data_IF_384883964694
#
_entry.id   IF_384883964694
#
_cell.length_a   1.000
_cell.length_b   1.000
_cell.length_c   1.000
_cell.angle_alpha   90.00
_cell.angle_beta   90.00
_cell.angle_gamma   90.00
#
_symmetry.space_group_name_H-M   'P 1'
#
loop_
_entity.id
_entity.type
_entity.pdbx_description
1 polymer ?
#
# COMPACT_ATOMS: atom_id res chain seq x y z
N UNK A 1 -17.15 9.46 -60.82
CA UNK A 1 -15.82 10.33 -60.62
C UNK A 1 -15.54 9.27 -59.35
N UNK A 2 -14.19 8.99 -59.38
CA UNK A 2 -13.52 7.67 -58.35
C UNK A 2 -12.37 8.87 -57.31
N UNK A 3 -13.34 8.97 -56.11
CA UNK A 3 -12.58 9.19 -55.09
C UNK A 3 -12.10 7.75 -54.19
N UNK A 4 -10.59 8.09 -54.33
CA UNK A 4 -9.58 7.20 -53.36
C UNK A 4 -9.15 8.32 -52.31
N UNK A 5 -9.40 7.46 -51.26
CA UNK A 5 -8.97 8.24 -50.14
C UNK A 5 -7.90 7.23 -49.51
N UNK A 6 -6.86 7.57 -49.28
CA UNK A 6 -5.84 6.61 -48.89
C UNK A 6 -5.83 6.40 -47.23
N UNK A 7 -5.76 4.95 -47.23
CA UNK A 7 -5.56 4.20 -45.62
C UNK A 7 -4.66 5.15 -44.91
N UNK A 8 -5.04 5.64 -43.92
CA UNK A 8 -4.29 6.34 -42.98
C UNK A 8 -3.80 5.30 -41.75
N UNK A 9 -2.69 4.41 -41.89
CA UNK A 9 -2.30 3.90 -40.54
C UNK A 9 -2.08 4.77 -39.29
N UNK A 10 -3.28 4.38 -38.97
CA UNK A 10 -2.98 4.51 -37.34
C UNK A 10 -2.07 3.97 -36.35
N UNK A 11 -1.21 4.47 -36.04
CA UNK A 11 -0.30 3.71 -34.97
C UNK A 11 -1.27 3.09 -33.50
N UNK A 12 -1.46 2.10 -33.24
CA UNK A 12 -1.44 1.42 -31.91
C UNK A 12 -0.81 2.26 -31.19
N UNK A 13 -0.63 3.39 -30.62
CA UNK A 13 -0.22 3.06 -28.82
C UNK A 13 -0.62 2.20 -28.30
N UNK A 14 -0.30 1.33 -27.81
CA UNK A 14 -0.43 0.16 -26.91
C UNK A 14 0.41 1.17 -25.60
N UNK A 15 -0.24 1.92 -24.86
CA UNK A 15 0.13 2.22 -23.52
C UNK A 15 0.52 1.27 -22.29
N UNK A 16 1.60 0.59 -22.15
CA UNK A 16 1.58 -0.30 -21.17
C UNK A 16 1.47 0.33 -19.76
N UNK A 17 -0.05 -0.23 -19.53
CA UNK A 17 -0.24 -0.06 -18.19
C UNK A 17 0.52 -0.78 -16.87
N UNK A 18 1.98 -0.46 -17.02
CA UNK A 18 2.34 -0.93 -15.96
C UNK A 18 2.66 -0.34 -14.64
N UNK A 19 1.94 -0.26 -13.62
CA UNK A 19 1.65 0.66 -12.51
C UNK A 19 0.48 0.56 -11.44
N UNK A 20 0.65 -0.80 -11.22
CA UNK A 20 -0.67 -1.28 -9.66
C UNK A 20 0.00 -2.60 -9.31
N UNK A 21 1.27 -3.29 -9.55
CA UNK A 21 1.41 -4.67 -9.03
C UNK A 21 2.11 -4.18 -7.88
N UNK A 22 2.86 -3.58 -7.77
CA UNK A 22 4.28 -3.06 -6.23
C UNK A 22 3.30 -2.90 -5.26
N UNK A 23 2.62 -2.08 -4.74
CA UNK A 23 1.73 -1.72 -3.73
C UNK A 23 1.29 -2.86 -3.04
N UNK A 24 0.99 -3.79 -3.79
CA UNK A 24 0.20 -5.13 -3.45
C UNK A 24 0.92 -6.28 -2.33
N UNK A 25 2.27 -6.02 -2.88
CA UNK A 25 3.08 -7.19 -2.23
C UNK A 25 4.03 -6.60 -0.74
N UNK A 26 3.79 -5.49 -0.29
CA UNK A 26 4.48 -4.68 0.69
C UNK A 26 3.13 -4.38 1.75
N UNK A 27 3.25 -3.87 3.19
CA UNK A 27 2.69 -3.69 4.06
C UNK A 27 3.80 -2.38 4.90
N UNK A 28 3.24 -1.65 5.64
CA UNK A 28 3.94 -0.72 6.22
C UNK A 28 3.32 -1.27 7.66
N UNK A 29 3.85 -1.92 8.93
CA UNK A 29 4.20 -2.38 9.79
C UNK A 29 4.82 -1.48 11.04
N UNK A 30 4.05 -0.93 12.16
CA UNK A 30 4.60 -0.11 13.22
C UNK A 30 5.08 -0.73 14.35
N UNK A 31 5.89 -0.38 15.26
CA UNK A 31 5.92 -0.64 16.82
C UNK A 31 4.54 -0.42 17.40
N UNK A 32 4.05 0.68 17.28
CA UNK A 32 2.55 0.61 18.35
C UNK A 32 1.70 1.55 17.16
N UNK A 33 0.78 1.26 17.84
CA UNK A 33 -1.01 1.77 17.25
C UNK A 33 -1.20 2.97 16.63
N UNK A 34 -0.40 4.02 17.57
CA UNK A 34 -0.93 5.24 17.46
C UNK A 34 0.57 5.70 16.22
N UNK A 35 1.55 5.15 15.97
CA UNK A 35 2.53 5.57 14.47
C UNK A 35 2.03 4.66 13.71
N UNK A 36 1.31 3.39 13.78
CA UNK A 36 0.42 3.17 12.46
C UNK A 36 -1.17 3.77 12.29
N UNK A 37 -1.51 4.82 13.10
CA UNK A 37 -2.44 5.80 12.79
C UNK A 37 -2.25 7.01 12.54
N UNK A 38 -0.60 7.25 12.84
CA UNK A 38 -0.23 8.83 12.08
C UNK A 38 0.34 8.55 10.89
N UNK A 39 0.80 6.87 10.58
CA UNK A 39 1.18 6.78 8.87
C UNK A 39 -0.04 7.16 8.38
N UNK A 40 -1.17 5.91 8.77
CA UNK A 40 -2.66 5.87 7.59
C UNK A 40 -3.44 7.56 7.91
N UNK A 41 -3.28 8.12 8.65
CA UNK A 41 -3.43 9.68 8.67
C UNK A 41 -3.06 10.42 7.56
N UNK A 42 -1.71 10.24 7.67
CA UNK A 42 -0.81 11.54 6.18
C UNK A 42 -1.15 10.29 5.36
N UNK A 43 -1.85 9.40 4.83
CA UNK A 43 -1.87 8.85 3.29
C UNK A 43 -3.13 9.48 2.81
N UNK A 44 -3.86 9.79 3.37
CA UNK A 44 -5.62 10.18 3.50
C UNK A 44 -5.07 11.76 3.02
N UNK A 45 -4.44 12.48 3.63
CA UNK A 45 -3.43 13.97 3.63
C UNK A 45 -3.16 14.43 2.19
N UNK A 46 -2.68 13.56 1.65
CA UNK A 46 -1.68 13.84 0.46
C UNK A 46 -0.05 14.43 0.95
N UNK A 47 -0.39 14.75 2.45
CA UNK A 47 1.18 15.15 2.96
C UNK A 47 1.88 13.65 2.15
N UNK A 48 3.32 14.12 2.55
CA UNK A 48 4.45 12.67 2.16
C UNK A 48 4.24 12.01 3.62
N UNK A 49 4.26 10.57 3.82
CA UNK A 49 4.14 10.05 4.93
C UNK A 49 5.27 10.24 5.67
N UNK A 50 4.93 10.52 7.37
CA UNK A 50 6.01 10.36 8.04
C UNK A 50 6.90 9.62 8.03
N UNK A 51 8.07 9.30 7.56
CA UNK A 51 9.35 8.25 8.04
C UNK A 51 9.23 8.34 9.53
N UNK A 52 8.15 7.23 10.01
CA UNK A 52 8.42 7.75 11.82
C UNK A 52 9.78 5.96 11.50
N UNK A 53 10.28 6.58 12.57
CA UNK A 53 11.41 5.39 13.10
C UNK A 53 10.99 3.88 13.29
N UNK A 54 9.60 4.29 13.87
CA UNK A 54 9.06 2.98 14.48
C UNK A 54 8.05 2.49 13.36
N UNK A 55 8.02 2.93 12.64
CA UNK A 55 7.64 2.21 11.16
C UNK A 55 8.61 1.72 10.11
N UNK A 56 7.90 0.34 9.92
CA UNK A 56 8.79 -0.39 8.07
C UNK A 56 8.13 -0.82 7.07
N UNK A 57 8.36 -0.77 6.00
CA UNK A 57 7.39 -1.60 4.69
C UNK A 57 8.07 -2.90 5.02
N UNK A 58 7.59 -3.65 5.22
CA UNK A 58 7.85 -5.34 4.91
C UNK A 58 6.57 -6.19 4.12
N UNK A 59 7.52 -7.45 3.40
CA UNK A 59 6.84 -7.95 2.13
C UNK A 59 5.68 -8.59 3.13
N UNK A 60 4.23 -8.67 2.29
CA UNK A 60 3.28 -9.13 2.93
C UNK A 60 3.43 -10.62 3.48
N UNK A 61 4.26 -11.38 2.55
CA UNK A 61 4.71 -13.00 2.95
C UNK A 61 4.84 -13.03 4.24
N UNK A 62 5.48 -12.03 5.04
CA UNK A 62 6.08 -11.69 5.98
C UNK A 62 4.75 -11.49 7.20
N UNK A 63 3.49 -11.49 7.44
CA UNK A 63 2.72 -10.87 7.90
C UNK A 63 1.81 -12.31 8.28
N UNK A 64 2.01 -12.41 9.24
CA UNK A 64 1.12 -13.94 9.74
C UNK A 64 -0.04 -13.34 10.55
N UNK A 65 -0.62 -14.30 11.63
CA UNK A 65 -1.74 -14.21 12.23
C UNK A 65 -1.97 -13.11 12.90
N UNK A 66 -3.34 -12.72 13.20
CA UNK A 66 -3.66 -11.55 13.98
C UNK A 66 -4.16 -11.96 15.53
N UNK A 67 -2.42 -10.84 16.83
CA UNK A 67 -2.69 -11.18 18.08
C UNK A 67 -3.36 -10.22 18.55
N UNK A 68 -3.38 -9.23 18.20
CA UNK A 68 -4.92 -8.08 18.87
C UNK A 68 -5.11 -6.69 17.82
N UNK A 69 -6.18 -6.85 18.22
CA UNK A 69 -7.46 -5.37 17.34
C UNK A 69 -7.43 -4.53 18.24
N UNK A 70 -7.55 -3.29 17.62
CA UNK A 70 -7.90 -1.87 18.36
C UNK A 70 -8.48 -1.14 18.00
N UNK A 71 -9.47 -0.34 18.04
CA UNK A 71 -10.23 0.70 17.12
C UNK A 71 -9.50 2.35 17.38
N UNK A 72 -9.07 3.14 16.54
CA UNK A 72 -8.44 4.38 16.76
C UNK A 72 -9.63 5.42 15.91
N UNK A 73 -10.43 6.02 16.17
CA UNK A 73 -11.50 6.56 15.21
C UNK A 73 -12.12 6.27 14.40
N UNK A 74 -12.73 5.19 15.11
CA UNK A 74 -13.74 4.08 14.16
C UNK A 74 -12.94 3.24 12.92
N UNK A 75 -11.46 3.44 12.99
CA UNK A 75 -10.94 2.49 11.84
C UNK A 75 -10.27 1.05 12.55
N UNK A 76 -10.82 -0.09 12.48
CA UNK A 76 -9.65 -1.30 12.77
C UNK A 76 -8.20 -1.46 12.62
N UNK A 77 -7.60 -1.49 13.38
CA UNK A 77 -5.94 -1.88 13.61
C UNK A 77 -5.84 -3.01 14.22
N UNK A 78 -5.17 -3.82 13.32
CA UNK A 78 -4.80 -5.18 14.08
C UNK A 78 -3.17 -5.03 13.89
N UNK A 79 -2.59 -6.01 15.05
CA UNK A 79 -1.45 -6.13 15.89
C UNK A 79 -1.57 -7.38 15.19
N UNK A 80 -0.85 -7.94 14.12
CA UNK A 80 -0.20 -9.05 13.38
C UNK A 80 1.31 -9.58 13.68
N UNK A 81 1.61 -10.79 13.94
CA UNK A 81 3.01 -11.41 13.78
C UNK A 81 3.78 -11.26 12.65
N UNK A 82 5.06 -10.90 12.84
CA UNK A 82 5.86 -10.60 11.73
C UNK A 82 6.85 -11.68 11.61
N UNK A 83 7.22 -12.72 10.82
CA UNK A 83 8.41 -13.37 10.47
C UNK A 83 9.49 -12.80 11.22
N UNK A 84 10.57 -13.36 12.12
CA UNK A 84 11.64 -12.90 13.01
C UNK A 84 11.01 -11.29 14.22
N UNK A 85 10.09 -11.26 14.28
CA UNK A 85 9.92 -10.37 14.90
C UNK A 85 9.55 -11.09 16.90
N UNK A 86 9.88 -10.83 17.68
CA UNK A 86 9.66 -11.28 19.05
C UNK A 86 8.11 -10.77 19.39
N UNK A 87 7.30 -9.61 18.70
CA UNK A 87 6.46 -9.17 19.06
C UNK A 87 5.57 -8.60 18.03
N UNK A 88 4.06 -8.65 17.91
CA UNK A 88 2.97 -8.10 16.54
C UNK A 88 3.49 -7.33 16.49
N UNK A 89 3.37 -6.46 15.09
CA UNK A 89 3.06 -5.28 14.85
C UNK A 89 1.94 -4.61 14.47
N UNK A 90 1.81 -3.35 14.20
CA UNK A 90 0.28 -2.73 14.03
C UNK A 90 0.84 -2.45 12.43
N UNK A 91 -0.88 -3.02 11.76
CA UNK A 91 -0.43 -2.61 10.39
C UNK A 91 -1.33 -1.87 9.90
N UNK A 92 -0.79 -0.94 8.67
CA UNK A 92 -1.68 0.18 8.68
C UNK A 92 -2.30 -0.12 7.23
N UNK A 93 -3.50 0.13 7.25
CA UNK A 93 -5.14 -0.52 6.92
C UNK A 93 -5.44 -0.41 5.24
#
# INVERSE_FOLDING_TARGET
MRFRFALALMPAVTWASFSLAQDSATVTACETLIAARRIDAAAGSGQPAASEAECRRIPRSQVGTVEQRAMIGGAPYECMTVAGGGRCRWIVP
#
